data_IF_479935625955
#
_entry.id   IF_479935625955
#
_cell.length_a   1.000
_cell.length_b   1.000
_cell.length_c   1.000
_cell.angle_alpha   90.00
_cell.angle_beta   90.00
_cell.angle_gamma   90.00
#
_symmetry.space_group_name_H-M   'P 1'
#
loop_
_entity.id
_entity.type
_entity.pdbx_description
1 polymer ?
#
# COMPACT_ATOMS: atom_id res chain seq x y z
N UNK A 1 -7.69 -33.59 2.64
CA UNK A 1 -8.54 -34.47 3.66
C UNK A 1 -9.22 -34.08 4.81
N UNK A 2 -10.08 -34.01 5.00
CA UNK A 2 -10.99 -33.28 6.02
C UNK A 2 -10.72 -33.82 7.52
N UNK A 3 -10.46 -33.61 8.33
CA UNK A 3 -10.17 -34.53 9.87
C UNK A 3 -11.43 -34.57 10.06
N UNK A 4 -11.98 -35.74 10.73
CA UNK A 4 -13.00 -36.06 11.56
C UNK A 4 -13.30 -35.11 12.89
N UNK A 5 -14.45 -35.28 13.79
CA UNK A 5 -14.56 -34.66 14.41
C UNK A 5 -13.82 -35.08 15.56
N UNK A 6 -13.68 -36.24 16.15
CA UNK A 6 -12.91 -36.83 17.01
C UNK A 6 -11.10 -36.18 16.39
N UNK A 7 -10.52 -35.90 15.50
CA UNK A 7 -9.42 -35.91 15.24
C UNK A 7 -8.89 -34.33 15.48
N UNK A 8 -10.33 -33.78 15.45
CA UNK A 8 -10.17 -32.54 15.29
C UNK A 8 -10.11 -31.66 16.95
N UNK A 9 -10.75 -32.73 17.90
CA UNK A 9 -10.51 -32.55 19.20
C UNK A 9 -9.42 -33.54 19.79
N UNK A 10 -8.75 -34.34 19.20
CA UNK A 10 -7.53 -35.02 19.41
C UNK A 10 -6.40 -34.32 19.47
N UNK A 11 -6.67 -33.40 18.34
CA UNK A 11 -5.80 -31.77 18.22
C UNK A 11 -5.61 -30.89 18.62
N UNK A 12 -6.97 -30.43 19.38
CA UNK A 12 -6.96 -29.68 20.33
C UNK A 12 -6.37 -29.46 21.68
N UNK A 13 -6.97 -31.09 21.77
CA UNK A 13 -6.47 -31.55 23.15
C UNK A 13 -5.05 -31.40 23.42
N UNK A 14 -4.31 -32.01 21.84
CA UNK A 14 -2.59 -31.81 22.01
C UNK A 14 -1.92 -30.20 22.07
N UNK A 15 -2.85 -29.44 21.25
CA UNK A 15 -2.71 -27.82 21.36
C UNK A 15 -2.44 -27.59 23.33
N UNK A 16 -3.87 -28.35 23.76
CA UNK A 16 -4.29 -27.48 24.86
C UNK A 16 -2.97 -28.04 26.17
N UNK A 17 -2.89 -29.47 25.82
CA UNK A 17 -1.85 -29.49 26.47
C UNK A 17 -0.14 -29.06 25.79
N UNK A 18 0.17 -28.73 24.61
CA UNK A 18 1.37 -28.08 24.51
C UNK A 18 1.19 -26.65 25.25
N UNK A 19 0.14 -25.63 25.47
CA UNK A 19 0.12 -24.84 26.02
C UNK A 19 -0.28 -24.98 27.37
N UNK A 20 -0.51 -25.83 28.33
CA UNK A 20 -0.73 -25.86 29.99
C UNK A 20 0.81 -26.29 30.36
N UNK A 21 1.67 -27.32 29.59
CA UNK A 21 2.76 -27.85 29.94
C UNK A 21 4.08 -26.36 29.98
N UNK A 22 3.86 -25.45 28.45
CA UNK A 22 4.67 -24.19 29.07
C UNK A 22 6.66 -24.46 28.79
N UNK A 23 6.98 -24.02 30.10
CA UNK A 23 8.30 -24.16 30.35
C UNK A 23 8.53 -25.42 30.81
N UNK A 24 8.03 -26.52 31.18
CA UNK A 24 7.86 -27.10 31.90
C UNK A 24 7.84 -28.42 31.07
N UNK A 25 7.14 -29.11 29.88
CA UNK A 25 6.94 -29.95 29.49
C UNK A 25 8.04 -31.21 29.25
N UNK A 26 7.60 -31.96 29.99
CA UNK A 26 8.77 -33.25 29.83
C UNK A 26 8.64 -33.56 28.28
N UNK A 27 9.50 -33.76 27.65
CA UNK A 27 10.30 -33.83 26.10
C UNK A 27 9.10 -34.94 25.29
N UNK A 28 9.20 -36.08 26.42
CA UNK A 28 9.04 -37.09 25.78
C UNK A 28 7.20 -37.18 25.79
N UNK A 29 6.96 -36.46 26.44
CA UNK A 29 5.09 -36.19 25.92
C UNK A 29 4.96 -35.25 24.91
N UNK A 30 5.52 -34.32 24.67
CA UNK A 30 5.35 -33.43 23.23
C UNK A 30 5.89 -33.91 22.39
N UNK A 31 6.97 -35.02 22.37
CA UNK A 31 7.67 -36.31 20.73
C UNK A 31 6.27 -37.24 20.77
N UNK A 32 5.46 -37.59 22.18
CA UNK A 32 4.32 -38.76 21.51
C UNK A 32 3.22 -37.68 21.08
N UNK A 33 3.47 -36.74 21.55
CA UNK A 33 1.90 -36.01 20.87
C UNK A 33 2.27 -35.29 19.35
N UNK A 34 3.70 -34.84 19.22
CA UNK A 34 4.15 -34.93 17.74
C UNK A 34 3.97 -36.66 16.83
N UNK A 35 4.04 -37.23 17.18
CA UNK A 35 4.16 -38.81 16.96
C UNK A 35 2.48 -39.12 16.75
N UNK A 36 1.88 -38.87 17.44
CA UNK A 36 0.48 -38.96 17.29
C UNK A 36 -0.47 -38.29 16.08
N UNK A 37 0.18 -36.82 16.23
CA UNK A 37 0.10 -35.94 14.84
C UNK A 37 0.24 -37.09 13.83
N UNK A 38 1.52 -36.93 13.51
CA UNK A 38 2.04 -37.86 12.52
C UNK A 38 1.43 -39.05 11.72
N UNK A 39 0.81 -39.70 12.81
CA UNK A 39 0.10 -41.29 12.85
C UNK A 39 -1.27 -40.91 12.48
N UNK A 40 -1.79 -39.51 12.43
CA UNK A 40 -3.04 -39.53 12.35
C UNK A 40 -3.43 -38.65 10.55
N UNK A 41 -2.14 -39.37 9.85
CA UNK A 41 -2.32 -39.09 8.23
C UNK A 41 -2.11 -38.18 7.88
N UNK A 42 -2.31 -36.91 7.96
CA UNK A 42 -2.20 -35.32 7.70
C UNK A 42 -1.17 -34.90 6.80
N UNK A 43 -0.73 -35.69 6.52
CA UNK A 43 0.72 -35.87 5.85
C UNK A 43 0.86 -36.38 4.12
N UNK A 44 -0.05 -36.73 3.75
CA UNK A 44 -0.06 -37.14 2.22
C UNK A 44 0.28 -36.16 0.87
N UNK A 45 0.17 -34.48 2.25
CA UNK A 45 -0.18 -33.43 1.43
C UNK A 45 -0.05 -32.21 2.10
N UNK A 46 1.51 -30.80 1.04
CA UNK A 46 2.14 -30.88 2.11
C UNK A 46 1.42 -29.33 2.79
N UNK A 47 -0.07 -28.96 2.25
CA UNK A 47 -0.77 -27.82 2.62
C UNK A 47 -1.34 -28.55 4.05
N UNK A 48 -1.64 -30.11 4.04
CA UNK A 48 -1.96 -30.86 5.58
C UNK A 48 -1.38 -30.19 6.53
N UNK A 49 0.71 -30.96 6.15
CA UNK A 49 1.93 -30.43 6.81
C UNK A 49 1.80 -29.33 7.37
N UNK A 50 1.93 -28.30 6.82
CA UNK A 50 1.59 -26.70 6.85
C UNK A 50 1.04 -25.89 7.57
N UNK A 51 -0.41 -26.43 7.10
CA UNK A 51 -1.39 -26.16 7.83
C UNK A 51 -1.31 -26.37 9.85
N UNK A 52 -1.26 -27.63 9.62
CA UNK A 52 -1.05 -28.21 11.25
C UNK A 52 -0.14 -27.72 11.59
N UNK A 53 1.32 -27.80 11.53
CA UNK A 53 2.83 -27.20 12.10
C UNK A 53 1.91 -25.81 11.98
N UNK A 54 1.35 -25.21 11.58
CA UNK A 54 1.02 -23.73 11.99
C UNK A 54 0.29 -23.47 12.76
N UNK A 55 -1.02 -24.70 13.21
CA UNK A 55 -1.66 -24.55 14.02
C UNK A 55 -0.60 -24.82 15.39
N UNK A 56 0.34 -25.77 15.90
CA UNK A 56 1.14 -26.36 16.64
C UNK A 56 2.15 -25.36 17.19
N UNK A 57 2.89 -24.45 15.79
CA UNK A 57 3.79 -23.61 15.60
C UNK A 57 3.41 -22.32 16.96
N UNK A 58 1.87 -21.86 16.59
CA UNK A 58 1.56 -21.23 17.16
C UNK A 58 0.12 -20.97 18.21
N UNK A 59 0.30 -22.04 18.51
CA UNK A 59 -0.56 -22.33 20.00
C UNK A 59 -0.16 -21.27 21.44
N UNK A 60 1.18 -21.49 21.31
CA UNK A 60 1.72 -20.01 22.77
C UNK A 60 2.59 -19.84 21.80
N UNK A 61 3.20 -18.59 22.91
CA UNK A 61 4.44 -18.30 23.06
C UNK A 61 5.36 -19.12 23.16
N UNK A 62 5.90 -20.36 24.02
CA UNK A 62 6.61 -20.84 24.46
C UNK A 62 6.74 -22.37 23.49
N UNK A 63 5.71 -22.27 22.59
CA UNK A 63 5.45 -23.45 21.52
C UNK A 63 6.79 -23.87 20.71
N UNK A 64 7.31 -22.37 19.88
CA UNK A 64 8.70 -22.98 19.61
C UNK A 64 9.69 -23.35 19.77
N UNK A 65 9.94 -22.73 21.34
CA UNK A 65 11.11 -23.67 21.72
C UNK A 65 11.36 -24.58 22.15
N UNK A 66 10.07 -25.58 22.78
CA UNK A 66 9.88 -26.32 22.85
C UNK A 66 10.07 -27.26 21.49
N UNK A 67 9.56 -27.21 20.64
CA UNK A 67 9.66 -27.89 19.35
C UNK A 67 10.89 -27.82 18.99
N UNK A 68 12.02 -26.71 19.22
CA UNK A 68 13.46 -27.17 18.11
C UNK A 68 14.00 -27.79 19.19
N UNK A 69 13.84 -28.42 20.64
CA UNK A 69 14.57 -29.04 21.29
C UNK A 69 14.06 -30.05 20.97
N UNK A 70 12.79 -30.61 20.25
CA UNK A 70 12.04 -31.67 19.59
C UNK A 70 13.28 -31.87 18.02
N UNK A 71 12.87 -30.62 17.39
CA UNK A 71 13.60 -31.00 16.38
C UNK A 71 15.18 -31.69 16.31
N UNK A 72 15.69 -31.43 17.73
CA UNK A 72 17.17 -31.61 18.02
C UNK A 72 17.49 -32.84 17.99
N UNK A 73 16.86 -33.49 18.74
CA UNK A 73 16.26 -34.83 19.34
C UNK A 73 16.60 -36.18 18.49
N UNK A 74 17.82 -36.48 18.02
CA UNK A 74 18.49 -38.12 17.47
C UNK A 74 17.43 -38.84 17.82
N UNK A 75 16.94 -39.14 18.85
CA UNK A 75 16.24 -40.00 19.14
C UNK A 75 15.39 -40.55 18.07
N UNK A 76 14.28 -39.57 17.73
CA UNK A 76 13.29 -39.15 17.00
C UNK A 76 13.23 -39.68 15.64
N UNK A 77 12.50 -39.94 14.75
CA UNK A 77 12.46 -39.94 13.26
C UNK A 77 13.13 -38.50 12.47
N UNK A 78 13.62 -39.16 11.52
CA UNK A 78 13.27 -37.51 10.24
C UNK A 78 12.49 -37.27 10.59
N UNK A 79 11.19 -37.54 10.13
CA UNK A 79 9.71 -37.05 9.82
C UNK A 79 9.46 -36.38 11.12
N UNK A 80 9.13 -36.71 12.44
CA UNK A 80 9.03 -36.81 13.35
C UNK A 80 9.76 -35.09 13.70
N UNK A 81 11.60 -34.94 13.52
CA UNK A 81 12.09 -33.80 14.05
C UNK A 81 11.90 -32.97 12.75
N UNK A 82 11.50 -33.04 11.55
CA UNK A 82 11.10 -32.31 10.33
C UNK A 82 9.66 -31.58 10.85
N UNK A 83 8.84 -32.29 11.13
CA UNK A 83 7.77 -31.68 11.22
C UNK A 83 7.42 -30.73 12.56
N UNK A 84 8.82 -30.89 13.99
CA UNK A 84 8.72 -29.91 14.91
C UNK A 84 9.41 -28.75 14.04
N UNK A 85 10.76 -29.27 13.40
CA UNK A 85 11.59 -28.00 13.11
C UNK A 85 10.38 -26.82 11.84
N UNK A 86 9.25 -27.33 11.54
CA UNK A 86 8.53 -26.83 10.30
C UNK A 86 7.77 -25.95 11.07
N UNK A 87 7.11 -26.87 12.36
CA UNK A 87 6.39 -25.79 12.87
C UNK A 87 6.90 -24.94 13.93
N UNK A 88 8.09 -25.34 14.57
CA UNK A 88 9.16 -24.29 15.24
C UNK A 88 9.33 -23.15 14.49
N UNK A 89 9.61 -23.20 12.92
CA UNK A 89 10.27 -22.47 12.15
C UNK A 89 8.96 -21.44 11.75
N UNK A 90 7.81 -21.73 11.58
CA UNK A 90 6.89 -21.41 11.44
C UNK A 90 6.07 -20.18 12.88
N UNK A 91 6.45 -20.77 14.31
CA UNK A 91 5.95 -20.12 15.28
C UNK A 91 7.14 -19.02 15.60
N UNK A 92 8.63 -19.40 15.35
CA UNK A 92 9.83 -18.29 15.15
C UNK A 92 9.28 -16.91 14.31
N UNK A 93 9.02 -16.84 13.28
CA UNK A 93 8.71 -16.03 12.51
C UNK A 93 7.75 -15.28 12.84
N UNK A 94 6.41 -16.04 13.55
CA UNK A 94 5.18 -15.34 14.29
C UNK A 94 5.88 -14.67 15.54
N UNK A 95 6.50 -14.79 16.57
CA UNK A 95 7.14 -14.16 17.21
C UNK A 95 8.20 -13.08 16.90
N UNK A 96 8.45 -12.89 15.69
CA UNK A 96 9.47 -11.74 15.35
C UNK A 96 11.04 -12.29 14.97
N UNK A 97 11.46 -13.31 15.14
CA UNK A 97 12.69 -13.92 15.60
C UNK A 97 12.85 -14.79 13.82
N UNK A 98 13.30 -13.88 13.28
CA UNK A 98 13.27 -14.43 11.33
C UNK A 98 14.55 -15.31 11.34
N UNK A 99 15.79 -14.82 12.43
CA UNK A 99 16.81 -15.76 12.17
C UNK A 99 16.87 -17.25 13.06
N UNK A 100 16.26 -17.30 13.90
CA UNK A 100 15.78 -18.82 14.57
C UNK A 100 14.88 -19.52 13.78
N UNK A 101 14.09 -18.99 13.17
CA UNK A 101 13.25 -19.60 11.85
C UNK A 101 14.00 -19.97 10.89
N UNK A 102 14.90 -19.21 10.24
CA UNK A 102 15.94 -19.52 9.37
C UNK A 102 16.68 -20.49 9.68
N UNK A 103 17.39 -20.48 10.58
CA UNK A 103 18.33 -21.65 11.22
C UNK A 103 17.56 -23.35 11.14
N UNK A 104 16.47 -23.31 11.73
CA UNK A 104 15.70 -24.49 11.59
C UNK A 104 15.27 -24.99 10.36
N UNK A 105 15.01 -23.97 9.29
CA UNK A 105 14.39 -24.38 8.05
C UNK A 105 16.03 -24.37 7.57
N UNK A 106 17.04 -24.27 7.25
CA UNK A 106 18.09 -25.03 6.79
C UNK A 106 18.50 -26.12 7.88
N UNK A 107 17.99 -26.80 8.85
CA UNK A 107 18.29 -27.96 9.48
C UNK A 107 16.93 -28.65 8.60
N UNK A 108 16.07 -28.44 8.47
CA UNK A 108 15.11 -28.89 7.76
C UNK A 108 15.54 -29.39 6.12
N UNK A 109 15.97 -28.49 5.79
CA UNK A 109 16.43 -28.79 4.39
C UNK A 109 17.59 -30.10 4.65
N UNK A 110 18.28 -29.69 4.85
CA UNK A 110 19.38 -31.15 5.27
C UNK A 110 18.00 -32.53 5.54
N UNK A 111 17.51 -32.56 6.55
CA UNK A 111 16.86 -33.82 6.77
C UNK A 111 16.16 -34.42 5.76
N UNK A 112 16.40 -35.90 5.73
CA UNK A 112 15.42 -36.80 4.16
C UNK A 112 14.80 -36.99 4.91
N UNK A 113 13.26 -36.56 4.78
CA UNK A 113 12.19 -36.69 4.94
C UNK A 113 11.50 -37.76 3.55
N UNK A 114 10.48 -37.95 3.12
CA UNK A 114 9.59 -38.84 1.92
C UNK A 114 8.83 -37.76 2.06
N UNK A 115 8.51 -36.43 2.56
CA UNK A 115 7.35 -35.70 2.14
C UNK A 115 7.85 -34.71 0.74
N UNK A 116 6.33 -34.63 -0.21
CA UNK A 116 6.45 -34.44 -1.31
C UNK A 116 7.16 -32.83 -1.29
N UNK A 117 7.77 -32.38 -2.36
CA UNK A 117 7.83 -30.89 -2.27
C UNK A 117 8.33 -29.93 -0.64
N UNK A 118 8.87 -31.06 0.09
CA UNK A 118 10.00 -29.99 1.14
C UNK A 118 10.59 -29.12 1.12
N UNK A 119 11.10 -29.18 0.01
CA UNK A 119 12.18 -27.99 -0.74
C UNK A 119 11.43 -27.22 -1.21
N UNK A 120 10.53 -27.05 -1.94
CA UNK A 120 9.21 -26.11 -1.98
C UNK A 120 9.16 -24.94 -1.07
N UNK A 121 8.73 -25.73 0.20
CA UNK A 121 7.67 -25.22 1.76
C UNK A 121 9.12 -24.41 2.18
N UNK A 122 10.23 -24.81 2.69
CA UNK A 122 11.59 -24.39 2.89
C UNK A 122 12.08 -23.51 1.83
N UNK A 123 12.37 -23.47 0.88
CA UNK A 123 11.94 -21.92 -0.10
C UNK A 123 11.28 -21.19 0.17
N UNK A 124 9.74 -21.31 0.33
CA UNK A 124 8.64 -20.63 0.77
C UNK A 124 8.98 -19.75 1.96
N UNK A 125 9.26 -20.45 2.94
CA UNK A 125 9.33 -19.98 4.64
C UNK A 125 10.27 -19.40 4.70
N UNK A 126 11.59 -19.64 4.10
CA UNK A 126 12.88 -18.66 4.28
C UNK A 126 12.23 -17.25 3.47
N UNK A 127 11.74 -17.39 1.84
CA UNK A 127 11.21 -16.11 1.48
C UNK A 127 10.83 -14.99 2.33
N UNK A 128 9.03 -15.73 3.20
CA UNK A 128 8.49 -15.08 3.80
C UNK A 128 9.12 -14.44 5.33
N UNK A 129 10.24 -14.86 5.54
CA UNK A 129 11.42 -14.25 6.76
C UNK A 129 11.82 -12.96 6.37
N UNK A 130 11.90 -13.02 5.14
CA UNK A 130 12.35 -11.71 4.16
C UNK A 130 11.92 -10.09 4.45
N UNK A 131 10.19 -11.02 4.85
CA UNK A 131 8.75 -9.97 5.27
C UNK A 131 9.45 -8.66 5.84
N UNK A 132 9.78 -7.05 5.62
CA UNK A 132 9.97 -6.10 6.67
C UNK A 132 11.80 -6.23 6.52
N UNK A 133 12.62 -6.59 5.47
CA UNK A 133 13.48 -6.75 5.24
C UNK A 133 13.64 -5.41 4.68
N UNK A 134 15.10 -4.97 4.37
CA UNK A 134 15.27 -3.71 3.45
C UNK A 134 14.96 -4.19 1.78
N UNK A 135 15.07 -3.50 0.61
CA UNK A 135 14.92 -3.33 -0.56
C UNK A 135 15.70 -5.07 -0.92
N UNK A 136 16.87 -4.89 -0.58
CA UNK A 136 18.11 -6.17 -0.99
C UNK A 136 17.41 -7.36 -0.32
N UNK A 137 16.75 -7.42 0.81
CA UNK A 137 16.36 -8.34 1.51
C UNK A 137 15.33 -8.60 0.78
N UNK A 138 14.14 -7.79 0.49
CA UNK A 138 12.82 -8.47 -0.43
C UNK A 138 13.29 -8.85 -1.67
N UNK A 139 14.19 -8.38 -2.29
CA UNK A 139 14.78 -8.87 -3.97
C UNK A 139 15.32 -10.57 -3.59
N UNK A 140 16.18 -11.34 -2.32
CA UNK A 140 16.28 -11.97 -1.98
C UNK A 140 15.09 -13.33 -2.12
N UNK A 141 14.23 -12.48 -0.75
CA UNK A 141 12.90 -13.11 -0.64
C UNK A 141 12.01 -13.39 -2.08
N UNK A 142 11.72 -12.58 -3.06
CA UNK A 142 11.21 -12.46 -4.19
C UNK A 142 12.01 -14.10 -4.96
N UNK A 143 13.18 -13.90 -5.24
CA UNK A 143 13.81 -14.82 -5.70
C UNK A 143 14.03 -16.56 -5.09
N UNK A 144 14.11 -16.52 -3.88
CA UNK A 144 13.51 -17.69 -3.63
C UNK A 144 12.09 -17.90 -3.50
N UNK A 145 10.67 -17.06 -3.69
CA UNK A 145 9.74 -17.32 -3.55
C UNK A 145 9.22 -17.74 -5.12
N UNK A 146 10.03 -17.15 -6.06
CA UNK A 146 9.87 -17.51 -7.63
C UNK A 146 10.54 -19.15 -7.68
N UNK A 147 11.49 -19.27 -6.65
CA UNK A 147 12.08 -20.78 -7.25
C UNK A 147 10.62 -21.87 -6.38
N UNK A 148 10.32 -21.19 -5.53
CA UNK A 148 9.10 -22.68 -4.66
C UNK A 148 8.30 -22.24 -5.51
N UNK A 149 7.59 -21.40 -6.09
CA UNK A 149 6.37 -21.18 -7.08
C UNK A 149 7.08 -22.48 -8.71
N UNK A 150 8.15 -22.02 -8.94
CA UNK A 150 8.12 -23.57 -10.04
C UNK A 150 8.47 -24.33 -9.94
N UNK A 151 8.53 -25.10 -8.54
CA UNK A 151 8.54 -26.65 -8.23
C UNK A 151 6.92 -26.82 -7.51
N UNK A 152 6.12 -25.62 -7.43
CA UNK A 152 4.63 -25.86 -7.24
C UNK A 152 3.52 -24.66 -7.74
N UNK A 153 3.21 -24.39 -9.14
CA UNK A 153 2.76 -23.38 -9.49
C UNK A 153 1.70 -23.20 -9.48
N UNK A 154 0.90 -24.36 -8.67
CA UNK A 154 -0.49 -24.05 -8.52
C UNK A 154 -0.76 -23.72 -6.82
N UNK A 155 0.31 -23.99 -6.26
CA UNK A 155 -0.18 -23.74 -4.87
C UNK A 155 -0.78 -22.28 -4.16
N UNK A 156 -1.54 -22.05 -3.74
CA UNK A 156 -2.06 -21.18 -3.43
C UNK A 156 -1.44 -20.42 -1.75
N UNK A 157 -0.62 -21.09 -1.70
CA UNK A 157 0.01 -20.61 -0.53
C UNK A 157 1.40 -19.76 -1.45
N UNK A 158 2.03 -20.58 -1.87
CA UNK A 158 3.44 -19.82 -2.22
C UNK A 158 2.70 -18.84 -3.66
N UNK A 159 1.94 -19.07 -4.11
CA UNK A 159 1.35 -17.62 -5.01
C UNK A 159 1.42 -16.15 -4.04
N UNK A 160 -0.14 -16.45 -2.88
CA UNK A 160 0.02 -16.14 -2.01
C UNK A 160 1.52 -15.34 -1.39
N UNK A 161 2.64 -16.12 -1.69
CA UNK A 161 3.47 -15.37 -0.57
C UNK A 161 4.47 -14.68 -1.33
N UNK A 162 4.73 -15.05 -2.37
CA UNK A 162 5.48 -14.18 -3.68
C UNK A 162 4.54 -12.74 -4.09
N UNK A 163 2.78 -12.99 -3.97
CA UNK A 163 2.40 -11.65 -4.58
C UNK A 163 2.42 -10.75 -3.03
N UNK A 164 2.63 -11.24 -1.93
CA UNK A 164 2.78 -10.68 -0.50
C UNK A 164 4.07 -9.97 -0.75
N UNK A 165 5.31 -10.54 -1.25
CA UNK A 165 6.56 -9.92 -1.52
C UNK A 165 6.42 -9.15 -2.24
N UNK A 166 6.28 -9.51 -3.22
CA UNK A 166 5.89 -8.47 -4.36
C UNK A 166 5.60 -6.74 -4.35
N UNK A 167 3.99 -6.78 -3.16
CA UNK A 167 3.70 -5.86 -3.02
C UNK A 167 4.39 -4.80 -1.89
N UNK A 168 5.18 -5.89 -0.75
CA UNK A 168 5.92 -4.51 -0.25
C UNK A 168 7.12 -4.32 -0.59
N UNK A 169 7.73 -5.29 -2.03
CA UNK A 169 8.66 -4.60 -2.67
C UNK A 169 8.19 -3.51 -3.73
N UNK A 170 7.15 -3.40 -4.14
CA UNK A 170 6.61 -2.06 -4.33
C UNK A 170 6.10 -1.26 -3.87
N UNK A 171 5.81 -1.38 -2.27
CA UNK A 171 6.05 -0.40 -1.61
C UNK A 171 7.37 0.65 -0.61
N UNK A 172 8.24 -0.03 -0.69
CA UNK A 172 9.72 0.09 -0.25
C UNK A 172 11.20 0.86 -1.56
N UNK A 173 10.05 0.08 -2.90
CA UNK A 173 10.77 0.35 -3.67
C UNK A 173 10.53 2.01 -4.41
N UNK A 174 11.03 2.90 -4.31
CA UNK A 174 10.67 4.49 -4.66
C UNK A 174 11.09 4.43 -6.04
N UNK A 175 11.01 3.39 -6.88
CA UNK A 175 11.50 3.41 -8.23
C UNK A 175 10.56 4.49 -9.23
N UNK A 176 10.72 4.58 -10.53
CA UNK A 176 10.22 5.06 -11.62
C UNK A 176 8.49 4.35 -12.29
N UNK A 177 7.39 4.91 -12.17
CA UNK A 177 5.78 4.44 -11.31
C UNK A 177 5.68 3.46 -12.69
N UNK A 178 6.03 3.54 -13.91
CA UNK A 178 5.81 2.50 -14.44
C UNK A 178 6.43 0.82 -14.00
N UNK A 179 7.71 0.98 -13.48
CA UNK A 179 8.29 -0.63 -13.01
C UNK A 179 7.75 -1.22 -11.73
N UNK A 180 6.82 -0.23 -10.77
CA UNK A 180 5.97 -0.53 -9.91
C UNK A 180 4.58 -0.87 -10.09
N UNK A 181 4.08 -0.32 -10.90
CA UNK A 181 2.81 -1.10 -11.30
C UNK A 181 2.71 -2.24 -11.82
N UNK A 182 3.64 -2.24 -13.10
CA UNK A 182 4.38 -3.50 -13.28
C UNK A 182 4.22 -4.93 -12.80
N UNK A 183 5.00 -4.79 -11.35
CA UNK A 183 5.34 -5.72 -9.97
C UNK A 183 3.88 -5.98 -9.41
N UNK A 184 3.09 -4.41 -9.23
CA UNK A 184 1.60 -4.81 -8.81
C UNK A 184 0.43 -6.01 -9.29
N UNK A 185 0.47 -5.71 -10.90
CA UNK A 185 -0.16 -6.29 -11.50
C UNK A 185 0.50 -7.76 -12.02
N UNK A 186 1.86 -8.01 -11.94
CA UNK A 186 2.03 -9.81 -11.51
C UNK A 186 1.88 -10.02 -10.06
N UNK A 187 1.59 -9.05 -9.25
CA UNK A 187 1.30 -9.69 -7.87
C UNK A 187 -0.21 -9.69 -7.85
N UNK A 188 -0.83 -8.69 -8.73
CA UNK A 188 -2.57 -8.65 -8.67
C UNK A 188 -2.80 -10.20 -9.39
N UNK A 189 -2.42 -10.62 -10.35
CA UNK A 189 -2.34 -12.10 -10.99
C UNK A 189 -1.83 -13.35 -10.49
N UNK A 190 -0.88 -13.32 -9.22
CA UNK A 190 -0.62 -14.47 -8.37
C UNK A 190 -1.63 -14.16 -7.32
N UNK A 191 -2.45 -13.46 -6.82
CA UNK A 191 -3.10 -13.61 -5.57
C UNK A 191 -4.54 -14.16 -5.94
N UNK A 192 -5.00 -13.58 -7.79
CA UNK A 192 -6.08 -14.11 -8.18
C UNK A 192 -6.03 -15.40 -8.52
N UNK A 193 -4.71 -16.23 -8.82
CA UNK A 193 -4.41 -17.76 -9.16
C UNK A 193 -4.76 -18.12 -7.63
N UNK A 194 -3.82 -17.58 -6.69
CA UNK A 194 -4.47 -17.86 -4.83
C UNK A 194 -5.58 -17.98 -5.22
N UNK A 195 -6.69 -17.16 -5.29
CA UNK A 195 -7.88 -16.73 -4.74
C UNK A 195 -8.84 -18.08 -5.56
N UNK A 196 -8.43 -18.24 -6.64
CA UNK A 196 -9.05 -19.55 -7.48
C UNK A 196 -8.52 -21.07 -7.06
N UNK A 197 -7.70 -21.23 -5.99
CA UNK A 197 -6.86 -22.38 -5.59
C UNK A 197 -7.81 -22.63 -4.17
N UNK A 198 -7.84 -21.13 -3.48
CA UNK A 198 -8.41 -21.47 -2.12
C UNK A 198 -9.24 -20.16 -1.76
N UNK A 199 -10.39 -20.05 -1.71
CA UNK A 199 -10.93 -19.18 -0.94
C UNK A 199 -10.04 -18.70 0.80
N UNK A 200 -9.42 -17.50 0.87
CA UNK A 200 -8.69 -17.51 2.38
C UNK A 200 -9.02 -15.97 2.71
N UNK A 201 -9.44 -15.33 3.92
CA UNK A 201 -8.93 -14.16 4.05
C UNK A 201 -7.90 -13.11 3.82
N UNK A 202 -6.70 -13.76 4.24
CA UNK A 202 -5.58 -13.31 4.27
C UNK A 202 -5.07 -12.72 2.37
N UNK A 203 -5.52 -13.60 1.94
CA UNK A 203 -5.26 -13.04 -0.03
C UNK A 203 -6.00 -12.31 -0.38
N UNK A 204 -7.76 -12.12 0.31
CA UNK A 204 -8.62 -11.16 -0.36
C UNK A 204 -7.70 -9.86 0.43
N UNK A 205 -6.88 -9.83 1.66
CA UNK A 205 -6.98 -8.58 2.04
C UNK A 205 -5.48 -8.05 1.11
N UNK A 206 -4.36 -9.04 0.82
CA UNK A 206 -3.63 -8.73 0.33
C UNK A 206 -4.20 -8.30 -1.35
N UNK A 207 -5.38 -8.72 -2.21
CA UNK A 207 -5.80 -8.50 -3.00
C UNK A 207 -6.17 -6.98 -3.42
N UNK A 208 -7.29 -6.52 -1.96
CA UNK A 208 -7.54 -5.13 -1.55
C UNK A 208 -6.48 -4.20 -1.52
N UNK A 209 -5.14 -4.75 -1.03
CA UNK A 209 -4.08 -3.67 -0.49
C UNK A 209 -3.09 -3.47 -1.84
N UNK A 210 -3.21 -3.99 -3.03
CA UNK A 210 -2.80 -4.27 -4.60
C UNK A 210 -3.99 -3.30 -5.15
N UNK A 211 -4.54 -3.95 -5.08
CA UNK A 211 -6.25 -2.91 -6.08
C UNK A 211 -6.09 -1.37 -5.91
N UNK A 212 -5.26 -1.32 -4.26
CA UNK A 212 -5.83 0.05 -3.77
C UNK A 212 -4.69 1.05 -4.25
N UNK A 213 -3.17 0.20 -4.84
CA UNK A 213 -2.06 0.91 -5.09
C UNK A 213 -2.31 0.80 -6.64
N UNK A 214 -2.97 0.28 -7.20
CA UNK A 214 -3.02 0.26 -8.84
C UNK A 214 -4.35 1.04 -9.00
N UNK A 215 -5.42 1.22 -8.31
CA UNK A 215 -6.89 2.06 -8.37
C UNK A 215 -6.49 3.62 -8.20
N UNK A 216 -6.65 4.35 -9.33
CA UNK A 216 -7.26 5.42 -9.55
C UNK A 216 -8.43 6.26 -9.67
N UNK A 217 -9.37 4.80 -9.95
CA UNK A 217 -11.04 5.33 -10.63
C UNK A 217 -11.59 5.12 -9.14
N UNK A 218 -13.12 6.00 -8.87
CA UNK A 218 -13.69 5.47 -7.66
C UNK A 218 -14.22 3.58 -7.54
N UNK A 219 -14.38 3.74 -8.74
CA UNK A 219 -14.65 1.88 -8.98
C UNK A 219 -13.97 1.00 -8.54
N UNK A 220 -12.78 1.60 -8.56
CA UNK A 220 -11.14 0.70 -8.49
C UNK A 220 -10.69 0.62 -7.02
N UNK A 221 -11.29 1.62 -6.76
CA UNK A 221 -10.72 1.83 -4.84
C UNK A 221 -11.87 1.15 -4.50
N UNK A 222 -13.72 1.56 -4.55
CA UNK A 222 -14.90 0.39 -3.82
C UNK A 222 -14.42 -1.01 -4.24
N UNK A 223 -14.37 -1.52 -5.25
CA UNK A 223 -13.67 -3.66 -5.66
C UNK A 223 -12.43 -3.38 -4.40
N UNK A 224 -11.29 -2.40 -4.33
CA UNK A 224 -10.61 -2.61 -3.18
C UNK A 224 -11.40 -2.77 -1.94
N UNK A 225 -12.11 -2.02 -1.67
CA UNK A 225 -12.58 -2.13 -0.17
C UNK A 225 -13.53 -3.58 0.06
N UNK A 226 -14.26 -3.45 -0.94
CA UNK A 226 -15.41 -4.90 -0.74
C UNK A 226 -13.99 -6.11 -0.12
N UNK A 227 -13.29 -6.11 -1.34
CA UNK A 227 -11.96 -7.27 -1.12
C UNK A 227 -11.53 -7.05 0.71
N UNK A 228 -11.12 -5.99 0.86
CA UNK A 228 -10.94 -5.73 2.40
C UNK A 228 -11.59 -5.94 3.19
N UNK A 229 -13.04 -5.94 3.15
CA UNK A 229 -14.31 -5.73 3.99
C UNK A 229 -14.21 -7.81 3.82
N UNK A 230 -14.27 -8.35 2.77
CA UNK A 230 -14.47 -9.63 2.88
C UNK A 230 -13.09 -10.47 3.87
N UNK A 231 -11.94 -9.70 3.34
CA UNK A 231 -10.89 -10.09 4.33
C UNK A 231 -11.20 -10.18 5.52
N UNK A 232 -12.04 -8.68 6.12
CA UNK A 232 -12.31 -8.67 7.50
C UNK A 232 -12.97 -9.45 8.20
N UNK A 233 -14.27 -9.99 7.39
CA UNK A 233 -15.71 -10.48 7.33
C UNK A 233 -15.49 -12.01 7.56
N UNK A 234 -14.30 -12.40 6.74
CA UNK A 234 -13.97 -13.96 7.07
C UNK A 234 -12.68 -14.44 8.09
N UNK A 235 -12.20 -13.10 8.69
CA UNK A 235 -11.43 -13.55 10.09
C UNK A 235 -11.72 -14.27 11.17
N UNK A 236 -11.14 -15.26 11.35
CA UNK A 236 -11.56 -15.68 12.82
C UNK A 236 -10.65 -15.10 14.14
N UNK A 237 -12.17 -15.08 15.19
CA UNK A 237 -11.95 -14.36 16.16
C UNK A 237 -11.10 -15.36 16.84
N UNK A 238 -10.89 -16.47 17.02
CA UNK A 238 -10.35 -17.20 17.55
C UNK A 238 -8.76 -18.08 17.18
N UNK A 239 -8.19 -16.98 16.45
CA UNK A 239 -6.81 -17.27 16.55
C UNK A 239 -5.87 -16.61 17.39
N UNK A 240 -4.90 -16.53 17.76
CA UNK A 240 -3.46 -16.24 18.95
C UNK A 240 -3.69 -14.40 18.44
N UNK A 241 -3.10 -14.25 17.35
CA UNK A 241 -3.01 -13.27 16.44
C UNK A 241 -3.75 -11.87 16.03
N UNK A 242 -5.40 -13.06 16.06
CA UNK A 242 -6.71 -12.34 15.49
C UNK A 242 -6.91 -10.43 15.59
N UNK A 243 -6.57 -10.48 16.86
CA UNK A 243 -6.97 -8.94 16.79
C UNK A 243 -5.78 -7.87 16.11
N UNK A 244 -4.46 -8.73 16.50
CA UNK A 244 -3.35 -7.54 14.72
C UNK A 244 -4.22 -7.40 13.79
N UNK A 245 -4.12 -8.86 13.22
CA UNK A 245 -4.90 -8.59 11.92
C UNK A 245 -6.49 -7.42 11.99
N UNK A 246 -7.05 -7.80 12.35
CA UNK A 246 -8.20 -7.21 12.50
C UNK A 246 -7.78 -5.75 12.91
N UNK A 247 -6.52 -5.23 13.31
CA UNK A 247 -6.24 -3.79 13.53
C UNK A 247 -5.64 -3.34 12.07
N UNK A 248 -4.66 -3.80 11.72
CA UNK A 248 -4.17 -4.20 10.17
C UNK A 248 -5.61 -3.86 8.98
N UNK A 249 -6.15 -4.60 8.89
CA UNK A 249 -7.49 -4.72 8.44
C UNK A 249 -8.54 -3.54 8.70
N UNK A 250 -8.48 -2.46 9.46
CA UNK A 250 -9.15 -1.22 10.06
C UNK A 250 -8.43 -0.43 9.55
N UNK A 251 -6.66 -0.39 9.53
CA UNK A 251 -5.92 0.20 8.90
C UNK A 251 -5.82 0.93 7.95
N UNK A 252 -6.00 -0.61 6.67
CA UNK A 252 -5.89 -0.36 5.27
C UNK A 252 -7.46 0.23 5.13
N UNK A 253 -8.82 -0.44 5.83
CA UNK A 253 -9.70 0.23 5.37
C UNK A 253 -10.24 1.74 5.63
N UNK A 254 -9.64 2.20 6.31
CA UNK A 254 -9.59 4.01 7.13
C UNK A 254 -8.87 4.32 5.48
N UNK A 255 -7.29 3.82 5.53
CA UNK A 255 -6.74 4.66 4.34
C UNK A 255 -7.72 4.54 3.12
N UNK A 256 -7.90 3.52 2.75
CA UNK A 256 -8.92 3.38 1.69
C UNK A 256 -9.86 4.16 1.32
N UNK A 257 -11.02 4.63 2.56
CA UNK A 257 -11.93 5.49 2.58
C UNK A 257 -11.56 6.77 2.53
N UNK A 258 -10.67 7.23 3.32
CA UNK A 258 -9.56 8.48 2.63
C UNK A 258 -9.07 8.35 1.48
N UNK A 259 -8.74 7.72 1.04
CA UNK A 259 -8.51 7.81 -0.54
C UNK A 259 -9.76 8.35 -1.59
N UNK A 260 -10.88 7.62 -1.15
CA UNK A 260 -11.99 7.73 -1.94
C UNK A 260 -12.64 8.87 -1.42
N UNK A 261 -12.62 9.97 -0.27
CA UNK A 261 -13.56 10.88 0.10
C UNK A 261 -12.50 11.99 -0.86
N UNK A 262 -11.11 11.62 -0.74
CA UNK A 262 -10.10 13.02 -1.38
C UNK A 262 -10.44 12.72 -2.59
N UNK A 263 -10.19 11.59 -3.66
CA UNK A 263 -10.67 11.23 -4.61
C UNK A 263 -12.24 12.38 -5.12
N UNK A 264 -13.21 12.01 -4.66
CA UNK A 264 -14.42 12.47 -4.38
C UNK A 264 -14.36 13.92 -4.46
N UNK A 265 -13.27 14.59 -3.81
CA UNK A 265 -12.91 15.55 -3.26
C UNK A 265 -12.60 16.44 -4.72
N UNK A 266 -11.52 15.61 -4.77
CA UNK A 266 -10.63 16.03 -6.40
C UNK A 266 -11.75 16.29 -7.78
N UNK A 267 -12.46 15.41 -7.57
CA UNK A 267 -13.49 15.32 -9.26
C UNK A 267 -14.62 16.35 -8.59
N UNK A 268 -15.11 16.38 -7.41
CA UNK A 268 -15.81 18.24 -7.17
C UNK A 268 -15.12 18.96 -7.45
N UNK A 269 -14.24 19.29 -7.01
CA UNK A 269 -12.94 20.31 -7.19
C UNK A 269 -12.82 20.88 -8.75
N UNK A 270 -13.01 19.66 -9.81
CA UNK A 270 -12.33 19.77 -10.81
C UNK A 270 -13.72 20.43 -11.89
N UNK A 271 -14.68 19.48 -10.92
CA UNK A 271 -16.16 19.79 -11.88
C UNK A 271 -16.86 21.60 -11.38
N UNK A 272 -16.00 22.29 -10.37
CA UNK A 272 -16.56 23.43 -9.85
C UNK A 272 -15.45 24.42 -10.92
N UNK A 273 -14.48 23.84 -10.90
CA UNK A 273 -13.17 24.72 -11.53
C UNK A 273 -13.67 24.41 -13.42
N UNK A 274 -14.24 22.85 -13.68
CA UNK A 274 -15.13 23.36 -15.18
C UNK A 274 -15.96 24.48 -15.51
N UNK A 275 -17.18 24.56 -14.41
CA UNK A 275 -18.01 25.28 -14.33
C UNK A 275 -17.77 26.65 -14.04
N UNK A 276 -16.98 26.81 -13.51
CA UNK A 276 -16.30 28.50 -13.65
C UNK A 276 -15.75 28.86 -14.26
N UNK A 277 -14.62 28.09 -15.19
CA UNK A 277 -14.31 28.04 -16.40
C UNK A 277 -15.52 28.44 -17.42
N UNK A 278 -16.38 27.55 -17.72
CA UNK A 278 -17.53 27.84 -18.51
C UNK A 278 -18.32 29.10 -18.09
N UNK A 279 -18.37 29.27 -17.40
CA UNK A 279 -19.10 30.83 -16.53
C UNK A 279 -18.02 31.63 -17.12
N UNK A 280 -17.39 31.30 -17.00
CA UNK A 280 -16.22 32.64 -17.33
C UNK A 280 -16.04 32.87 -18.78
N UNK A 281 -16.14 31.67 -19.40
CA UNK A 281 -16.51 31.60 -20.70
C UNK A 281 -17.42 32.40 -21.34
N UNK A 282 -18.52 32.06 -21.09
CA UNK A 282 -20.15 32.80 -20.93
C UNK A 282 -19.91 34.00 -21.30
N UNK A 283 -19.36 34.58 -19.66
CA UNK A 283 -19.17 35.59 -19.51
C UNK A 283 -18.12 36.51 -20.19
N UNK A 284 -17.68 36.04 -20.26
CA UNK A 284 -16.24 36.69 -21.79
C UNK A 284 -17.12 36.74 -23.22
N UNK A 285 -17.76 35.73 -23.44
CA UNK A 285 -18.15 36.29 -24.52
C UNK A 285 -19.65 37.10 -24.84
N UNK A 286 -20.58 37.12 -23.77
CA UNK A 286 -21.81 38.31 -23.34
C UNK A 286 -20.63 39.72 -22.96
N UNK A 287 -19.52 39.65 -22.30
CA UNK A 287 -18.55 40.91 -22.12
C UNK A 287 -18.24 41.27 -23.15
N UNK A 288 -17.66 40.06 -24.15
CA UNK A 288 -17.13 40.88 -25.60
C UNK A 288 -18.25 40.85 -26.88
N UNK A 289 -19.66 41.09 -26.63
CA UNK A 289 -20.62 41.13 -27.29
C UNK A 289 -20.47 42.42 -27.35
N UNK A 290 -20.92 42.69 -25.67
CA UNK A 290 -21.77 44.07 -24.67
C UNK A 290 -20.20 44.94 -24.83
N UNK A 291 -18.46 44.72 -25.57
CA UNK A 291 -17.91 45.70 -25.51
C UNK A 291 -17.69 45.30 -26.84
N UNK A 292 -18.09 44.75 -28.09
CA UNK A 292 -18.47 44.89 -29.75
C UNK A 292 -19.35 46.17 -29.70
N UNK A 293 -20.41 46.32 -28.95
CA UNK A 293 -21.20 47.26 -29.17
C UNK A 293 -20.33 48.67 -28.38
N UNK A 294 -19.59 48.64 -27.38
CA UNK A 294 -19.02 49.69 -26.44
C UNK A 294 -17.57 50.28 -27.45
N UNK A 295 -17.23 49.20 -28.08
CA UNK A 295 -15.64 49.08 -28.95
C UNK A 295 -15.87 49.83 -30.06
N UNK A 296 -16.87 50.53 -30.49
CA UNK A 296 -17.00 51.09 -31.98
C UNK A 296 -17.46 52.83 -31.42
N UNK A 297 -17.17 52.68 -30.08
CA UNK A 297 -16.69 53.99 -29.26
C UNK A 297 -15.92 54.20 -28.43
N UNK A 298 -15.10 53.49 -27.69
CA UNK A 298 -14.07 53.76 -27.35
C UNK A 298 -12.59 52.82 -27.33
N UNK A 299 -12.21 52.82 -28.63
CA UNK A 299 -11.45 51.78 -29.08
C UNK A 299 -9.68 52.07 -28.59
N UNK A 300 -8.92 52.64 -27.54
CA UNK A 300 -7.49 52.75 -27.43
C UNK A 300 -7.05 52.82 -26.14
N UNK A 301 -8.26 52.64 -25.02
CA UNK A 301 -7.52 52.68 -23.51
C UNK A 301 -7.71 51.29 -23.32
N UNK A 302 -8.51 50.26 -23.55
CA UNK A 302 -8.30 48.78 -22.98
C UNK A 302 -7.65 48.05 -23.16
N UNK A 303 -6.72 48.08 -24.63
CA UNK A 303 -5.65 46.93 -24.53
C UNK A 303 -4.79 46.89 -23.93
N UNK A 304 -4.58 47.46 -22.58
CA UNK A 304 -3.81 47.41 -21.50
C UNK A 304 -4.31 46.69 -20.31
N UNK A 305 -5.29 46.72 -20.18
CA UNK A 305 -6.04 46.11 -19.10
C UNK A 305 -6.12 44.37 -19.33
N UNK A 306 -6.59 44.45 -20.55
CA UNK A 306 -6.76 42.55 -20.87
C UNK A 306 -5.38 41.82 -20.75
N UNK A 307 -4.43 42.38 -21.02
CA UNK A 307 -3.02 41.90 -21.15
C UNK A 307 -2.71 41.63 -19.11
N UNK A 308 -3.09 42.52 -18.57
CA UNK A 308 -3.01 42.71 -17.17
C UNK A 308 -3.76 41.25 -16.20
N UNK A 309 -5.22 41.09 -16.38
CA UNK A 309 -5.58 40.25 -16.29
C UNK A 309 -5.25 38.76 -16.53
N UNK A 310 -5.26 38.06 -18.10
CA UNK A 310 -4.57 37.19 -18.28
C UNK A 310 -3.52 36.95 -17.38
N UNK A 311 -2.13 37.68 -17.57
CA UNK A 311 -0.94 37.60 -16.93
C UNK A 311 -1.51 36.81 -15.86
N UNK A 312 -1.96 37.87 -14.26
CA UNK A 312 -2.40 37.46 -12.95
C UNK A 312 -3.18 35.75 -12.81
N UNK A 313 -3.85 35.22 -14.03
CA UNK A 313 -4.67 33.98 -13.94
C UNK A 313 -3.79 32.96 -14.51
N UNK A 314 -2.91 33.12 -15.35
CA UNK A 314 -1.60 32.52 -15.95
C UNK A 314 -0.26 32.23 -14.53
N UNK A 315 -0.36 33.00 -14.12
CA UNK A 315 0.60 33.08 -13.10
C UNK A 315 -0.05 32.51 -11.74
N UNK A 316 -1.69 32.10 -11.62
CA UNK A 316 -1.87 31.78 -10.55
C UNK A 316 -2.14 30.64 -10.65
N UNK A 317 -2.75 30.35 -12.06
CA UNK A 317 -2.57 28.51 -12.39
C UNK A 317 -1.33 27.98 -12.19
N UNK A 318 -0.01 28.63 -12.58
CA UNK A 318 1.44 28.25 -12.84
C UNK A 318 1.96 28.09 -11.00
N UNK A 319 1.01 27.98 -10.07
CA UNK A 319 1.30 28.49 -8.34
C UNK A 319 0.72 26.96 -8.21
N UNK A 320 -0.23 26.09 -8.82
CA UNK A 320 -1.20 25.09 -8.24
C UNK A 320 -0.09 23.95 -8.48
N UNK A 321 1.15 23.41 -8.96
CA UNK A 321 1.82 22.95 -9.16
C UNK A 321 2.69 22.66 -8.26
N UNK A 322 3.27 24.34 -7.94
CA UNK A 322 4.46 24.35 -6.96
C UNK A 322 3.80 24.31 -5.76
N UNK A 323 2.42 24.47 -5.38
CA UNK A 323 2.14 24.72 -4.07
C UNK A 323 2.00 22.92 -3.85
N UNK A 324 1.67 22.15 -4.85
CA UNK A 324 1.73 20.77 -4.44
C UNK A 324 3.12 20.08 -4.39
N UNK A 325 3.94 20.38 -5.27
CA UNK A 325 5.45 19.74 -4.80
C UNK A 325 6.35 20.20 -3.70
N UNK A 326 5.53 21.26 -3.15
CA UNK A 326 6.04 21.98 -2.03
C UNK A 326 5.83 20.45 -0.18
N UNK A 327 4.26 20.20 -0.80
CA UNK A 327 4.16 19.32 0.27
C UNK A 327 5.05 17.85 0.34
N UNK A 328 6.03 17.73 -0.73
CA UNK A 328 6.34 16.41 -0.85
C UNK A 328 8.09 17.15 -0.50
N UNK A 329 8.57 18.46 -0.34
CA UNK A 329 10.02 18.79 0.07
C UNK A 329 10.03 18.77 1.56
N UNK A 330 9.29 19.14 2.31
CA UNK A 330 8.87 19.19 4.03
C UNK A 330 9.67 17.95 4.78
N UNK A 331 9.49 16.61 3.84
CA UNK A 331 10.51 15.80 4.67
C UNK A 331 11.79 15.77 4.67
N UNK A 332 12.11 16.45 3.36
CA UNK A 332 13.67 16.32 3.15
C UNK A 332 14.17 17.74 3.61
N UNK A 333 13.86 19.06 3.67
CA UNK A 333 14.56 20.38 3.97
C UNK A 333 13.95 21.03 5.23
N UNK A 334 14.69 21.24 5.89
CA UNK A 334 14.53 22.00 7.31
C UNK A 334 13.53 23.19 6.80
N UNK A 335 12.11 23.41 8.17
CA UNK A 335 11.49 24.27 8.27
C UNK A 335 11.98 25.43 7.73
N UNK A 336 12.59 25.64 7.43
CA UNK A 336 13.61 27.55 7.58
C UNK A 336 13.90 27.72 6.20
N UNK A 337 14.36 26.73 5.05
CA UNK A 337 14.59 26.41 3.82
C UNK A 337 12.74 27.05 3.14
N UNK A 338 11.85 26.49 3.68
CA UNK A 338 10.29 26.13 3.08
C UNK A 338 10.29 27.65 3.25
N UNK A 339 10.30 28.30 4.20
CA UNK A 339 10.08 29.69 5.00
C UNK A 339 10.89 30.67 3.63
N UNK A 340 12.27 30.63 3.76
CA UNK A 340 12.47 31.66 2.55
C UNK A 340 12.57 30.97 1.42
N UNK A 341 11.71 30.04 0.96
CA UNK A 341 11.13 30.04 0.11
C UNK A 341 10.04 30.96 -0.20
N UNK A 342 8.83 30.52 0.71
CA UNK A 342 7.76 31.26 0.29
C UNK A 342 8.05 32.93 0.78
N UNK A 343 9.29 33.40 1.72
CA UNK A 343 9.00 34.83 1.40
C UNK A 343 10.19 35.64 0.26
N UNK A 344 11.10 34.88 -0.28
CA UNK A 344 11.55 34.59 -1.73
C UNK A 344 10.59 34.70 -2.78
N UNK A 345 9.62 34.06 -2.66
CA UNK A 345 8.31 34.22 -3.77
C UNK A 345 7.63 35.42 -3.15
N UNK A 346 6.60 35.39 -2.13
CA UNK A 346 6.04 36.74 -1.51
C UNK A 346 6.54 38.19 -2.14
N UNK A 347 8.04 37.82 -2.28
CA UNK A 347 8.86 39.44 -2.53
C UNK A 347 8.39 39.71 -4.42
N UNK A 348 8.24 38.16 -5.04
CA UNK A 348 8.36 38.45 -6.27
C UNK A 348 6.91 39.06 -7.05
N UNK A 349 6.15 38.08 -6.26
CA UNK A 349 4.29 38.53 -5.89
C UNK A 349 4.12 39.94 -5.99
N UNK A 350 4.80 40.48 -4.75
CA UNK A 350 4.64 41.69 -4.87
C UNK A 350 5.17 42.82 -5.30
N UNK A 351 6.70 42.09 -6.08
CA UNK A 351 7.15 43.16 -7.30
C UNK A 351 6.16 43.03 -8.43
N UNK A 352 5.49 41.83 -9.07
CA UNK A 352 4.71 42.06 -9.77
C UNK A 352 3.66 42.30 -10.00
N UNK A 353 2.66 42.75 -8.57
CA UNK A 353 1.54 43.48 -8.19
C UNK A 353 1.84 44.66 -8.32
N UNK A 354 3.13 45.31 -7.88
CA UNK A 354 3.86 46.72 -7.87
C UNK A 354 3.65 47.36 -9.19
N UNK A 355 4.52 46.23 -10.06
CA UNK A 355 4.79 46.61 -11.41
C UNK A 355 3.36 47.14 -12.10
N UNK A 356 2.65 46.27 -11.93
CA UNK A 356 1.12 46.09 -13.30
C UNK A 356 0.53 47.45 -12.40
N UNK A 357 0.68 47.96 -10.78
CA UNK A 357 -0.08 48.45 -10.34
C UNK A 357 0.49 50.24 -10.73
N UNK A 358 1.62 50.19 -11.30
CA UNK A 358 2.35 51.21 -11.25
C UNK A 358 2.43 51.24 -12.82
N UNK A 359 2.42 50.73 -13.96
CA UNK A 359 2.04 50.79 -15.41
C UNK A 359 0.76 50.97 -15.01
N UNK A 360 -0.24 50.53 -14.71
CA UNK A 360 -1.78 50.82 -14.38
C UNK A 360 -2.09 52.66 -14.52
N UNK A 361 -1.70 53.05 -13.05
CA UNK A 361 -1.34 54.32 -12.82
C UNK A 361 -0.66 55.51 -13.36
N UNK A 362 0.57 54.98 -14.49
CA UNK A 362 1.16 55.68 -15.36
C UNK A 362 0.44 55.82 -16.50
N UNK A 363 -0.48 54.66 -16.86
CA UNK A 363 -1.11 54.67 -18.33
C UNK A 363 -2.48 55.65 -17.96
N UNK A 364 -3.24 55.52 -16.74
CA UNK A 364 -4.47 56.13 -16.49
C UNK A 364 -3.86 57.70 -16.59
N UNK A 365 -2.85 58.12 -15.50
CA UNK A 365 -2.01 59.12 -15.80
C UNK A 365 -2.17 60.08 -17.38
N UNK A 366 -1.93 59.22 -18.49
CA UNK A 366 -1.94 59.83 -19.75
C UNK A 366 -3.05 59.94 -20.55
N UNK A 367 -4.06 58.87 -19.91
CA UNK A 367 -5.89 59.27 -19.99
C UNK A 367 -6.07 61.02 -19.72
N UNK A 368 -5.73 60.63 -18.29
CA UNK A 368 -6.89 61.97 -18.05
C UNK A 368 -6.24 63.02 -18.29
N UNK A 369 -4.71 63.05 -18.76
CA UNK A 369 -3.97 64.61 -19.45
C UNK A 369 -4.46 64.34 -20.49
N UNK A 370 -4.44 63.57 -21.45
CA UNK A 370 -5.66 63.59 -22.87
C UNK A 370 -6.61 64.08 -22.96
N UNK A 371 -7.67 63.83 -21.65
CA UNK A 371 -8.96 64.16 -21.44
C UNK A 371 -9.10 65.73 -21.01
N UNK A 372 -8.37 66.21 -20.46
CA UNK A 372 -7.64 67.48 -19.92
C UNK A 372 -7.38 68.37 -21.22
N UNK A 373 -6.80 67.96 -22.14
CA UNK A 373 -6.26 68.40 -23.28
C UNK A 373 -7.33 68.83 -23.70
N UNK A 374 -8.47 67.51 -24.13
CA UNK A 374 -9.41 67.72 -24.49
C UNK A 374 -10.35 68.84 -24.68
N UNK A 375 -10.96 68.64 -23.19
CA UNK A 375 -11.25 69.88 -22.63
C UNK A 375 -11.09 71.02 -22.60
N UNK A 376 -9.72 71.28 -22.21
CA UNK A 376 -9.14 72.53 -23.12
C UNK A 376 -9.58 72.91 -24.20
N UNK A 377 -9.43 72.19 -25.33
CA UNK A 377 -9.70 72.23 -27.08
C UNK A 377 -11.16 72.75 -26.81
N UNK A 378 -11.77 71.87 -26.48
CA UNK A 378 -13.57 72.42 -26.32
C UNK A 378 -13.60 74.01 -25.75
N UNK A 379 -13.23 74.01 -24.70
CA UNK A 379 -13.30 75.81 -24.34
C UNK A 379 -12.85 76.70 -24.78
N UNK A 380 -11.91 76.59 -26.02
CA UNK A 380 -11.14 77.45 -26.26
C UNK A 380 -12.18 77.66 -27.59
N UNK A 381 -13.08 76.72 -28.16
CA UNK A 381 -13.75 77.20 -29.81
C UNK A 381 -15.31 77.48 -29.08
N UNK A 382 -15.51 77.57 -27.95
CA UNK A 382 -16.38 78.31 -27.68
C UNK A 382 -15.79 79.43 -27.25
#
# INVERSE_FOLDING_TARGET
MTLTVSERETVRAIEGDIFAAGDNVVHDVLAEQVSALLVLGVFDDIRGIEELATRVGSSSQYAPGALALISADSALTCEQRAFAALAAAIGYRRAGVPDRSNALLDELANLRVGWPHTEALVLHLQSINLLGANVAGLERGIALSRRANAMMPHSAGLMHGLAHLLLEYGIWHDGASSKRDATWREALELVNGALAERDWPKFHFTKGRLLLRLGVSEREISAALDELRLAADQESRSAFDSNERRLQHTIERSLAEIRRVVHAGEVALERRLDATIDEFAEKSVMMSRELGEKVAIESRAAQNQSITVIGFVTVGLAMLPLATGMFGFIETSGLWQVMLGMLGFSGILWGAVWFATWNLNRGMHKVITSMQNLDAERSERR
#
